data_IF_047952222903
#
_entry.id   IF_047952222903
#
_cell.length_a   1.000
_cell.length_b   1.000
_cell.length_c   1.000
_cell.angle_alpha   90.00
_cell.angle_beta   90.00
_cell.angle_gamma   90.00
#
_symmetry.space_group_name_H-M   'P 1'
#
loop_
_entity.id
_entity.type
_entity.pdbx_description
1 polymer ?
#
# COMPACT_ATOMS: atom_id res chain seq x y z
N UNK A 1 42.10 -29.17 -85.45
CA UNK A 1 42.51 -30.37 -84.98
C UNK A 1 42.29 -31.53 -84.41
N UNK A 2 42.00 -33.01 -84.17
CA UNK A 2 41.75 -33.74 -83.64
C UNK A 2 40.78 -33.58 -82.34
N UNK A 3 39.86 -35.26 -82.07
CA UNK A 3 38.70 -34.76 -82.24
C UNK A 3 37.85 -35.77 -81.12
N UNK A 4 36.55 -35.77 -81.42
CA UNK A 4 35.85 -37.40 -80.95
C UNK A 4 35.33 -37.24 -79.37
N UNK A 5 33.86 -36.56 -79.23
CA UNK A 5 32.28 -37.82 -79.34
C UNK A 5 33.10 -38.79 -78.45
N UNK A 6 31.68 -39.53 -78.30
CA UNK A 6 31.25 -40.67 -77.93
C UNK A 6 29.73 -40.50 -76.41
N UNK A 7 29.34 -41.29 -76.48
CA UNK A 7 27.79 -41.60 -77.15
C UNK A 7 26.79 -41.34 -76.09
N UNK A 8 25.16 -40.99 -76.84
CA UNK A 8 24.42 -41.09 -76.81
C UNK A 8 23.53 -42.77 -76.67
N UNK A 9 22.37 -42.44 -76.12
CA UNK A 9 21.45 -43.80 -76.00
C UNK A 9 20.70 -43.82 -74.80
N UNK A 10 19.07 -43.92 -74.53
CA UNK A 10 18.25 -43.72 -75.44
C UNK A 10 17.20 -43.28 -74.26
N UNK A 11 15.57 -43.31 -75.29
CA UNK A 11 14.78 -43.55 -74.61
C UNK A 11 13.97 -44.34 -73.57
N UNK A 12 12.75 -44.25 -72.82
CA UNK A 12 11.23 -44.38 -73.45
C UNK A 12 10.94 -44.03 -72.19
N UNK A 13 9.41 -43.41 -72.11
CA UNK A 13 8.45 -43.41 -71.54
C UNK A 13 8.06 -44.52 -70.67
N UNK A 14 7.22 -44.14 -69.29
CA UNK A 14 6.04 -44.24 -69.07
C UNK A 14 5.09 -43.21 -68.43
N UNK A 15 3.54 -43.10 -68.05
CA UNK A 15 3.01 -42.72 -67.33
C UNK A 15 3.07 -42.92 -65.61
N UNK A 16 2.69 -42.46 -64.55
CA UNK A 16 1.66 -42.52 -63.58
C UNK A 16 2.12 -43.91 -62.50
N UNK A 17 2.50 -43.39 -61.40
CA UNK A 17 1.26 -43.74 -60.58
C UNK A 17 1.42 -42.55 -59.26
N UNK A 18 0.50 -42.56 -58.46
CA UNK A 18 0.02 -42.10 -57.32
C UNK A 18 1.07 -42.39 -55.78
N UNK A 19 1.49 -40.96 -55.42
CA UNK A 19 1.37 -41.00 -54.07
C UNK A 19 1.24 -39.81 -53.36
N UNK A 20 0.24 -40.27 -52.39
CA UNK A 20 -0.31 -38.53 -52.10
C UNK A 20 0.81 -38.20 -50.70
N UNK A 21 1.26 -37.42 -50.68
CA UNK A 21 1.82 -36.88 -49.67
C UNK A 21 1.20 -35.53 -49.23
N UNK A 22 0.81 -36.12 -47.74
CA UNK A 22 0.71 -35.00 -47.02
C UNK A 22 1.14 -33.40 -46.86
N UNK A 23 0.31 -32.68 -47.20
CA UNK A 23 0.47 -31.21 -46.83
C UNK A 23 -0.42 -30.46 -45.81
N UNK A 24 0.24 -30.78 -44.34
CA UNK A 24 -0.84 -29.86 -43.44
C UNK A 24 -0.95 -28.48 -43.95
N UNK A 25 -2.11 -28.28 -44.06
CA UNK A 25 -2.95 -27.28 -43.80
C UNK A 25 -3.65 -26.95 -42.21
N UNK A 26 -2.28 -26.69 -41.50
CA UNK A 26 -2.27 -25.98 -40.21
C UNK A 26 -2.76 -24.53 -40.49
N UNK A 27 -4.37 -24.46 -40.30
CA UNK A 27 -5.23 -23.25 -39.77
C UNK A 27 -3.95 -22.35 -38.81
N UNK A 28 -3.76 -21.49 -39.89
CA UNK A 28 -3.52 -20.07 -38.63
C UNK A 28 -4.45 -19.57 -38.17
N UNK A 29 -4.57 -20.39 -36.52
CA UNK A 29 -5.28 -19.65 -35.75
C UNK A 29 -4.39 -18.52 -35.29
N UNK A 30 -4.47 -17.18 -35.39
CA UNK A 30 -3.69 -16.17 -35.34
C UNK A 30 -3.06 -16.45 -33.75
N UNK A 31 -2.02 -16.01 -33.30
CA UNK A 31 -1.92 -16.03 -32.12
C UNK A 31 -2.31 -14.99 -31.70
N UNK A 32 -2.96 -14.76 -30.56
CA UNK A 32 -3.60 -13.80 -29.52
C UNK A 32 -2.69 -13.01 -28.88
N UNK A 33 -1.92 -12.26 -30.25
CA UNK A 33 -1.22 -11.06 -29.52
C UNK A 33 -2.13 -9.86 -27.97
N UNK A 34 -1.34 -10.36 -27.42
CA UNK A 34 -1.99 -9.64 -26.20
C UNK A 34 -2.25 -8.68 -26.11
N UNK A 35 -4.22 -8.44 -26.22
CA UNK A 35 -4.47 -7.50 -25.84
C UNK A 35 -4.71 -6.18 -25.32
N UNK A 36 -4.37 -5.45 -25.57
CA UNK A 36 -4.72 -3.98 -24.81
C UNK A 36 -5.66 -4.03 -25.00
N UNK A 37 -6.53 -3.57 -23.13
CA UNK A 37 -7.64 -3.26 -23.00
C UNK A 37 -8.73 -2.81 -24.15
N UNK A 38 -9.45 -3.11 -24.62
CA UNK A 38 -10.56 -1.63 -25.25
C UNK A 38 -11.14 -1.22 -24.52
N UNK A 39 -11.12 0.36 -24.20
CA UNK A 39 -11.62 0.67 -22.73
C UNK A 39 -12.57 1.54 -23.78
N UNK A 40 -13.01 1.70 -25.23
CA UNK A 40 -13.87 2.15 -25.95
C UNK A 40 -15.30 2.25 -25.72
N UNK A 41 -16.36 3.25 -24.97
CA UNK A 41 -17.72 3.13 -25.03
C UNK A 41 -18.42 2.20 -25.93
N UNK A 42 -19.37 1.56 -25.23
CA UNK A 42 -19.76 0.54 -25.86
C UNK A 42 -21.51 1.43 -26.56
N UNK A 43 -21.47 1.36 -27.92
CA UNK A 43 -22.59 1.77 -29.02
C UNK A 43 -22.37 2.91 -28.95
N UNK A 44 -21.23 3.72 -29.08
CA UNK A 44 -20.31 4.89 -29.24
C UNK A 44 -20.15 4.98 -30.86
N UNK A 45 -20.77 5.45 -31.29
CA UNK A 45 -20.42 5.23 -32.98
C UNK A 45 -19.28 6.76 -32.84
N UNK A 46 -19.76 7.87 -32.14
CA UNK A 46 -18.78 9.26 -32.26
C UNK A 46 -17.33 9.16 -32.03
N UNK A 47 -16.30 9.69 -32.74
CA UNK A 47 -15.14 9.74 -32.52
C UNK A 47 -14.77 10.42 -31.20
N UNK A 48 -13.59 10.08 -30.67
CA UNK A 48 -13.04 10.82 -29.62
C UNK A 48 -13.25 12.19 -29.31
N UNK A 49 -13.48 12.97 -27.87
CA UNK A 49 -13.98 14.04 -27.69
C UNK A 49 -12.64 14.72 -27.61
N UNK A 50 -12.36 15.90 -27.56
CA UNK A 50 -10.69 16.66 -27.47
C UNK A 50 -10.56 16.79 -25.93
N UNK A 51 -9.51 16.57 -25.38
CA UNK A 51 -9.12 16.96 -23.68
C UNK A 51 -9.73 18.51 -23.40
N UNK A 52 -11.31 18.59 -22.60
CA UNK A 52 -11.65 19.79 -22.40
C UNK A 52 -10.51 20.06 -20.91
N UNK A 53 -10.49 18.89 -19.91
CA UNK A 53 -10.08 19.08 -18.80
C UNK A 53 -11.34 19.22 -17.56
N UNK A 54 -12.31 18.73 -18.11
CA UNK A 54 -13.69 18.84 -16.80
C UNK A 54 -13.48 17.79 -16.34
N UNK A 55 -12.72 16.73 -16.52
CA UNK A 55 -13.00 15.92 -15.95
C UNK A 55 -11.48 15.27 -15.68
N UNK A 56 -11.56 14.48 -14.28
CA UNK A 56 -9.54 14.56 -13.66
C UNK A 56 -9.44 13.70 -12.57
N UNK A 57 -8.79 12.89 -13.17
CA UNK A 57 -7.85 11.39 -12.42
C UNK A 57 -7.28 12.19 -11.05
N UNK A 58 -7.85 11.98 -9.95
CA UNK A 58 -6.79 12.18 -8.57
C UNK A 58 -6.45 11.24 -7.65
N UNK A 59 -4.87 11.24 -7.14
CA UNK A 59 -5.07 9.61 -6.68
C UNK A 59 -5.04 10.45 -4.87
N UNK A 60 -5.06 9.85 -3.78
CA UNK A 60 -5.03 10.56 -2.61
C UNK A 60 -3.53 10.65 -2.08
N UNK A 61 -3.26 12.16 -1.94
CA UNK A 61 -2.10 12.38 -1.64
C UNK A 61 -0.72 12.64 -2.87
N UNK A 62 -1.35 12.68 -4.14
CA UNK A 62 -0.85 13.29 -5.08
C UNK A 62 0.88 12.59 -5.39
N UNK A 63 1.00 11.10 -5.39
CA UNK A 63 2.17 10.83 -5.48
C UNK A 63 2.81 10.90 -6.52
N UNK A 64 3.83 10.76 -7.15
CA UNK A 64 4.83 11.23 -8.01
C UNK A 64 5.01 9.93 -8.79
N UNK A 65 5.31 8.77 -7.18
CA UNK A 65 5.77 7.28 -7.25
C UNK A 65 4.92 6.30 -6.66
N UNK A 66 4.68 5.26 -6.86
CA UNK A 66 4.57 4.63 -6.09
C UNK A 66 5.35 3.33 -5.23
N UNK A 67 4.46 2.86 -3.81
CA UNK A 67 5.12 2.50 -2.69
C UNK A 67 4.71 0.37 -3.42
N UNK A 68 5.55 -0.41 -3.75
CA UNK A 68 4.81 -2.03 -4.09
C UNK A 68 4.51 -2.07 -2.27
N UNK A 69 2.77 -2.90 -3.25
CA UNK A 69 1.93 -3.53 -1.77
C UNK A 69 1.36 -2.25 -1.22
N UNK A 70 1.55 -0.99 -1.52
CA UNK A 70 0.39 -0.15 -0.89
C UNK A 70 -0.88 0.46 -1.53
N UNK A 71 -1.75 0.85 -0.51
CA UNK A 71 -3.33 1.37 -0.35
C UNK A 71 -3.11 2.40 -1.34
N UNK A 72 -3.61 2.96 -2.52
CA UNK A 72 -3.85 4.76 -2.99
C UNK A 72 -5.50 4.78 -3.39
N UNK A 73 -6.16 5.81 -3.18
CA UNK A 73 -7.39 5.98 -3.39
C UNK A 73 -7.28 6.71 -4.53
N UNK A 74 -8.43 6.58 -5.30
CA UNK A 74 -8.56 7.10 -6.80
C UNK A 74 -9.51 7.49 -6.67
N UNK A 75 -9.80 8.49 -7.49
CA UNK A 75 -10.74 9.61 -7.13
C UNK A 75 -10.57 9.76 -8.99
N UNK A 76 -12.01 9.81 -9.58
CA UNK A 76 -12.43 10.62 -10.59
C UNK A 76 -13.65 11.03 -10.24
N UNK A 77 -13.06 12.54 -10.70
CA UNK A 77 -14.03 13.96 -10.57
C UNK A 77 -14.41 14.34 -11.77
N UNK A 78 -15.35 15.20 -11.73
CA UNK A 78 -16.04 16.48 -12.55
C UNK A 78 -15.83 17.90 -11.65
N UNK A 79 -15.07 18.57 -12.47
CA UNK A 79 -14.47 20.29 -12.01
C UNK A 79 -15.47 20.81 -11.70
N UNK A 80 -15.91 21.59 -10.90
CA UNK A 80 -17.07 22.44 -10.90
C UNK A 80 -16.34 23.11 -11.43
N UNK A 81 -17.71 23.68 -12.67
CA UNK A 81 -17.71 24.59 -13.09
C UNK A 81 -19.17 25.87 -12.39
N UNK A 82 -18.74 27.55 -12.09
CA UNK A 82 -19.69 28.05 -11.61
C UNK A 82 -20.39 27.46 -10.27
N UNK A 83 -20.01 26.76 -9.73
CA UNK A 83 -20.16 26.00 -8.36
C UNK A 83 -20.92 24.81 -8.62
N UNK A 84 -21.15 24.48 -10.26
CA UNK A 84 -21.93 23.27 -10.63
C UNK A 84 -20.74 21.98 -11.23
N UNK A 85 -20.88 20.95 -10.61
CA UNK A 85 -19.68 19.58 -10.69
C UNK A 85 -20.23 19.48 -12.18
N UNK A 86 -19.67 19.11 -12.73
CA UNK A 86 -19.54 17.88 -14.67
C UNK A 86 -20.13 16.75 -13.94
N UNK A 87 -20.77 16.33 -14.64
CA UNK A 87 -21.26 15.07 -14.09
C UNK A 87 -21.39 14.29 -15.84
N UNK A 88 -20.83 12.79 -15.29
CA UNK A 88 -20.58 11.91 -16.13
C UNK A 88 -21.66 10.65 -16.08
N UNK A 89 -22.22 10.16 -16.88
CA UNK A 89 -22.89 8.85 -17.08
C UNK A 89 -22.29 7.67 -17.14
N UNK A 90 -21.38 7.05 -17.30
CA UNK A 90 -19.98 6.19 -17.56
C UNK A 90 -18.59 6.46 -17.35
N UNK A 91 -18.19 5.45 -16.98
CA UNK A 91 -16.55 5.83 -16.67
C UNK A 91 -15.49 4.38 -17.21
N UNK A 92 -14.58 4.32 -17.76
CA UNK A 92 -13.75 2.80 -18.08
C UNK A 92 -12.36 3.45 -16.69
N UNK A 93 -11.83 2.92 -15.78
CA UNK A 93 -10.83 2.87 -15.13
C UNK A 93 -10.00 1.43 -15.06
N UNK A 94 -8.32 1.83 -16.04
CA UNK A 94 -7.28 0.66 -16.09
C UNK A 94 -5.94 0.94 -15.59
N UNK A 95 -5.66 0.05 -14.77
CA UNK A 95 -4.07 0.01 -14.53
C UNK A 95 -3.52 -0.76 -16.14
N UNK A 96 -2.36 -0.08 -16.83
CA UNK A 96 -1.71 -0.52 -17.70
C UNK A 96 0.07 -0.24 -17.15
N UNK A 97 0.53 -1.41 -17.67
CA UNK A 97 2.64 -0.88 -18.01
C UNK A 97 2.36 -0.07 -18.74
N UNK A 98 3.64 1.40 -18.45
CA UNK A 98 3.69 2.24 -19.08
C UNK A 98 5.08 1.53 -20.06
N UNK A 99 4.46 1.44 -21.61
CA UNK A 99 5.98 1.18 -22.09
C UNK A 99 6.32 2.59 -23.02
N UNK A 100 7.88 2.75 -22.56
CA UNK A 100 8.18 3.78 -22.87
C UNK A 100 8.73 2.99 -24.32
N UNK A 101 8.12 3.72 -25.14
CA UNK A 101 8.70 3.80 -26.62
C UNK A 101 10.65 4.57 -26.40
N UNK A 102 11.56 3.53 -26.13
CA UNK A 102 12.43 3.69 -26.42
C UNK A 102 13.71 2.69 -25.67
N UNK A 103 13.24 1.81 -25.81
CA UNK A 103 14.21 0.44 -25.80
C UNK A 103 14.46 -0.62 -26.70
N UNK A 104 14.81 -0.75 -27.82
CA UNK A 104 14.77 -2.18 -28.35
C UNK A 104 15.12 -3.15 -27.21
N UNK A 105 14.05 -3.89 -26.86
CA UNK A 105 14.44 -5.28 -26.67
C UNK A 105 15.01 -6.15 -27.71
N UNK A 106 16.09 -6.88 -26.02
CA UNK A 106 16.59 -8.01 -26.77
C UNK A 106 15.65 -9.24 -26.49
N UNK A 107 15.33 -9.45 -27.69
CA UNK A 107 14.25 -11.04 -27.38
C UNK A 107 14.92 -11.93 -26.99
N UNK A 108 14.31 -12.45 -25.33
CA UNK A 108 14.71 -13.41 -24.51
C UNK A 108 13.53 -14.14 -24.50
N UNK A 109 13.67 -15.03 -25.27
CA UNK A 109 12.79 -16.31 -25.68
C UNK A 109 12.64 -16.87 -23.83
N UNK A 110 11.39 -16.12 -22.40
CA UNK A 110 11.24 -16.94 -21.84
C UNK A 110 9.61 -17.46 -21.80
N UNK A 111 8.45 -17.84 -21.95
CA UNK A 111 7.68 -18.42 -22.10
C UNK A 111 7.64 -18.76 -20.32
N UNK A 112 6.84 -18.16 -19.56
CA UNK A 112 6.32 -18.68 -17.59
C UNK A 112 5.74 -17.82 -17.41
N UNK A 113 4.71 -17.29 -17.55
CA UNK A 113 3.56 -16.65 -16.01
C UNK A 113 4.33 -15.24 -15.57
N UNK A 114 4.81 -14.07 -16.57
CA UNK A 114 4.94 -12.95 -16.17
C UNK A 114 3.75 -11.69 -16.63
N UNK A 115 2.52 -12.56 -16.55
CA UNK A 115 1.11 -11.55 -16.21
C UNK A 115 1.08 -10.87 -15.70
N UNK A 116 1.54 -9.37 -16.32
CA UNK A 116 1.24 -7.68 -16.39
C UNK A 116 0.52 -7.27 -14.79
N UNK A 117 1.57 -7.52 -13.63
CA UNK A 117 1.63 -6.74 -12.56
C UNK A 117 1.42 -5.53 -12.35
N UNK A 118 0.60 -4.90 -12.73
CA UNK A 118 0.12 -3.46 -12.63
C UNK A 118 -1.01 -3.19 -11.68
N UNK A 119 -0.64 -3.92 -9.99
CA UNK A 119 -1.36 -3.75 -9.16
C UNK A 119 -3.22 -4.03 -9.20
N UNK A 120 -3.97 -3.96 -8.21
CA UNK A 120 -5.26 -4.70 -8.09
C UNK A 120 -6.48 -3.69 -7.54
N UNK A 121 -7.43 -3.12 -8.44
CA UNK A 121 -8.52 -2.05 -7.65
C UNK A 121 -9.30 -2.93 -6.75
N UNK A 122 -9.79 -2.64 -5.88
CA UNK A 122 -10.45 -2.69 -4.60
C UNK A 122 -11.55 -1.96 -4.58
N UNK A 123 -12.63 -2.46 -5.02
CA UNK A 123 -13.48 -1.46 -4.36
C UNK A 123 -14.24 -0.99 -3.35
N UNK A 124 -14.71 0.26 -2.91
CA UNK A 124 -14.78 0.85 -1.83
C UNK A 124 -16.75 0.51 -1.16
N UNK A 125 -17.32 -0.38 -2.13
CA UNK A 125 -18.65 -1.21 -1.39
C UNK A 125 -19.79 -0.38 -2.36
N UNK A 126 -19.20 0.89 -3.06
CA UNK A 126 -20.34 1.70 -3.77
C UNK A 126 -21.33 1.06 -4.70
N UNK A 127 -22.95 1.44 -4.70
CA UNK A 127 -23.21 0.43 -5.21
C UNK A 127 -23.04 1.39 -7.19
N UNK A 128 -22.99 2.06 -6.98
CA UNK A 128 -22.34 2.53 -8.48
C UNK A 128 -20.90 1.94 -9.30
N UNK A 129 -19.95 1.30 -8.70
CA UNK A 129 -18.78 0.88 -9.68
C UNK A 129 -19.20 -1.39 -9.47
N UNK A 130 -18.74 -1.34 -10.23
CA UNK A 130 -18.27 -2.80 -10.80
C UNK A 130 -17.12 -3.00 -11.47
N UNK A 131 -16.62 -4.37 -11.49
CA UNK A 131 -15.66 -4.65 -12.08
C UNK A 131 -16.09 -5.28 -13.88
N UNK A 132 -15.22 -4.90 -14.94
CA UNK A 132 -15.56 -5.15 -16.04
C UNK A 132 -15.59 -6.37 -16.07
N UNK A 133 -16.60 -7.07 -17.21
CA UNK A 133 -16.27 -8.39 -17.92
C UNK A 133 -15.49 -8.21 -18.93
N UNK A 134 -15.11 -6.76 -19.87
CA UNK A 134 -14.50 -7.12 -20.86
C UNK A 134 -13.13 -7.65 -20.30
N UNK A 135 -12.60 -6.31 -19.44
CA UNK A 135 -11.18 -6.20 -18.94
C UNK A 135 -11.03 -7.05 -17.37
N UNK A 136 -10.44 -8.05 -17.36
CA UNK A 136 -9.90 -7.86 -15.86
C UNK A 136 -9.07 -7.36 -15.67
N UNK A 137 -9.79 -7.19 -13.46
CA UNK A 137 -8.90 -5.93 -13.43
C UNK A 137 -8.79 -4.49 -13.72
N UNK A 138 -10.32 -4.03 -14.38
CA UNK A 138 -10.54 -3.01 -14.75
C UNK A 138 -12.24 -2.50 -14.27
N UNK A 139 -12.14 -1.19 -13.80
CA UNK A 139 -13.40 -1.10 -13.26
C UNK A 139 -14.37 -0.10 -14.24
N UNK A 140 -15.66 -0.10 -14.22
CA UNK A 140 -16.84 0.11 -14.70
C UNK A 140 -17.88 0.89 -14.02
N UNK A 141 -18.91 1.56 -14.75
CA UNK A 141 -20.18 1.60 -13.88
C UNK A 141 -21.31 0.77 -13.93
N UNK A 142 -21.72 0.75 -12.65
CA UNK A 142 -23.13 -0.80 -12.31
C UNK A 142 -23.88 0.27 -12.97
N UNK A 143 -24.12 1.53 -13.10
CA UNK A 143 -25.64 2.13 -13.72
C UNK A 143 -25.31 3.47 -14.92
N UNK A 144 -26.20 3.74 -15.74
CA UNK A 144 -25.95 5.11 -16.36
C UNK A 144 -26.36 6.27 -15.79
N UNK A 145 -26.57 6.20 -14.19
CA UNK A 145 -27.03 7.25 -13.34
C UNK A 145 -26.19 8.46 -13.16
N UNK A 146 -26.05 9.77 -13.59
CA UNK A 146 -25.24 10.60 -13.26
C UNK A 146 -24.68 10.95 -12.41
N UNK A 147 -23.11 10.98 -12.35
CA UNK A 147 -22.48 10.70 -11.12
C UNK A 147 -21.47 12.07 -11.12
N UNK A 148 -20.82 12.81 -10.02
CA UNK A 148 -19.80 13.97 -9.97
C UNK A 148 -18.53 13.17 -9.67
N UNK A 149 -18.73 12.00 -9.27
CA UNK A 149 -17.31 11.68 -8.61
C UNK A 149 -17.54 10.48 -8.28
N UNK A 150 -16.40 9.25 -8.47
CA UNK A 150 -16.16 7.51 -7.98
C UNK A 150 -14.91 7.93 -7.23
N UNK A 151 -14.68 6.89 -6.25
CA UNK A 151 -13.78 6.33 -5.50
C UNK A 151 -13.11 5.20 -5.32
N UNK A 152 -12.23 4.14 -5.58
CA UNK A 152 -11.54 3.22 -5.75
C UNK A 152 -10.50 3.08 -4.84
N UNK A 153 -10.31 1.71 -4.30
CA UNK A 153 -9.07 1.98 -3.90
C UNK A 153 -8.16 1.04 -5.10
N UNK A 154 -6.49 0.99 -4.88
CA UNK A 154 -6.00 0.31 -6.23
C UNK A 154 -4.54 0.41 -5.32
N UNK A 155 -4.24 -1.09 -5.04
CA UNK A 155 -2.88 -1.68 -4.49
C UNK A 155 -1.81 -2.06 -5.63
N UNK A 156 -1.01 -1.22 -5.58
CA UNK A 156 0.72 -1.15 -5.67
C UNK A 156 1.01 -2.70 -6.06
N UNK A 157 1.31 -2.86 -7.11
CA UNK A 157 1.95 -4.28 -7.34
C UNK A 157 3.04 -4.25 -6.86
N UNK A 158 3.75 -5.66 -6.79
CA UNK A 158 5.25 -5.95 -6.09
C UNK A 158 6.19 -5.03 -6.72
N UNK A 159 7.35 -5.14 -6.01
CA UNK A 159 8.83 -4.46 -6.68
C UNK A 159 8.73 -5.18 -7.56
N UNK A 160 9.87 -4.43 -8.86
CA UNK A 160 10.11 -4.62 -10.38
C UNK A 160 9.25 -4.88 -11.24
N UNK A 161 8.03 -3.83 -10.86
CA UNK A 161 6.89 -3.91 -11.45
C UNK A 161 7.35 -2.83 -12.49
N UNK A 162 8.03 -1.73 -12.41
CA UNK A 162 8.20 -0.27 -13.07
C UNK A 162 7.06 0.45 -13.25
N UNK A 163 6.91 1.51 -14.30
CA UNK A 163 6.14 2.56 -13.97
C UNK A 163 4.68 2.01 -14.63
N UNK A 164 3.73 2.28 -14.21
CA UNK A 164 2.45 2.22 -14.02
C UNK A 164 1.46 3.14 -14.71
N UNK A 165 0.85 3.14 -15.66
CA UNK A 165 -0.39 3.97 -16.33
C UNK A 165 -1.69 3.85 -15.62
N UNK A 166 -2.46 4.69 -14.43
CA UNK A 166 -3.48 4.55 -14.37
C UNK A 166 -4.40 5.46 -15.15
N UNK A 167 -5.14 4.78 -16.40
CA UNK A 167 -5.87 5.48 -17.28
C UNK A 167 -7.52 5.09 -17.12
N UNK A 168 -8.35 6.51 -17.25
CA UNK A 168 -9.73 6.61 -17.25
C UNK A 168 -10.49 6.69 -18.40
N UNK A 169 -11.21 6.67 -19.02
CA UNK A 169 -11.96 6.89 -20.44
C UNK A 169 -13.42 7.48 -19.23
N UNK A 170 -14.27 8.49 -19.72
CA UNK A 170 -15.33 9.03 -19.35
C UNK A 170 -16.53 9.58 -20.50
N UNK A 171 -17.96 8.77 -19.76
CA UNK A 171 -19.02 9.33 -21.08
C UNK A 171 -19.71 10.28 -20.31
N UNK A 172 -19.76 11.44 -20.63
CA UNK A 172 -20.63 12.36 -20.72
C UNK A 172 -22.30 12.10 -21.04
N UNK A 173 -22.17 11.89 -22.44
CA UNK A 173 -23.65 11.58 -23.05
C UNK A 173 -22.56 10.59 -23.90
N UNK A 174 -24.08 9.96 -24.74
CA UNK A 174 -24.05 8.66 -25.64
C UNK A 174 -22.69 9.16 -26.68
N UNK A 175 -22.60 10.04 -27.15
CA UNK A 175 -22.04 10.67 -27.89
C UNK A 175 -20.32 11.31 -28.28
N UNK A 176 -20.80 12.33 -26.77
CA UNK A 176 -19.58 13.07 -25.79
C UNK A 176 -18.59 12.29 -24.82
N UNK A 177 -17.97 11.80 -25.30
CA UNK A 177 -16.54 11.21 -24.47
C UNK A 177 -15.26 11.14 -24.47
N UNK A 178 -14.86 11.06 -23.80
CA UNK A 178 -13.05 11.25 -23.28
C UNK A 178 -12.19 10.14 -22.76
N UNK A 179 -10.87 10.22 -23.31
CA UNK A 179 -9.85 9.33 -23.07
C UNK A 179 -8.62 9.26 -22.86
N UNK A 180 -7.74 9.26 -22.01
CA UNK A 180 -6.38 8.74 -21.86
C UNK A 180 -5.84 10.48 -21.78
N UNK A 181 -6.52 11.61 -22.07
CA UNK A 181 -5.78 12.71 -22.04
C UNK A 181 -5.30 13.73 -20.92
N UNK A 182 -3.88 13.71 -20.60
CA UNK A 182 -3.88 14.16 -19.64
C UNK A 182 -4.14 14.56 -17.93
N UNK A 183 -5.46 14.86 -17.70
CA UNK A 183 -6.18 15.17 -16.55
C UNK A 183 -6.98 13.53 -16.64
N UNK A 184 -7.24 12.72 -17.59
CA UNK A 184 -7.75 11.93 -17.34
C UNK A 184 -6.39 10.37 -17.34
N UNK A 185 -5.09 10.45 -17.45
CA UNK A 185 -3.87 9.76 -17.15
C UNK A 185 -2.90 10.20 -16.23
N UNK A 186 -2.70 9.43 -15.32
CA UNK A 186 -1.79 9.24 -14.26
C UNK A 186 -0.53 8.04 -14.26
N UNK A 187 0.63 8.40 -14.72
CA UNK A 187 1.40 7.53 -14.48
C UNK A 187 2.33 8.18 -13.27
N UNK A 188 2.63 7.23 -12.67
CA UNK A 188 3.70 7.23 -11.08
C UNK A 188 4.60 5.81 -11.54
N UNK A 189 5.47 5.85 -11.14
CA UNK A 189 6.78 5.17 -11.33
C UNK A 189 6.49 3.97 -10.11
N UNK A 190 7.47 3.36 -9.94
CA UNK A 190 7.78 2.60 -9.11
C UNK A 190 9.04 3.23 -8.30
N UNK A 191 8.94 3.51 -6.62
CA UNK A 191 9.74 3.89 -5.85
C UNK A 191 10.95 2.58 -5.66
N UNK A 192 12.17 3.03 -6.17
CA UNK A 192 13.11 1.99 -6.60
C UNK A 192 13.85 1.86 -5.34
N UNK A 193 12.91 1.97 -4.00
CA UNK A 193 13.48 1.91 -2.80
C UNK A 193 13.63 0.57 -1.98
N UNK A 194 14.55 -0.03 -3.05
CA UNK A 194 15.59 -0.97 -1.99
C UNK A 194 16.12 -0.07 -0.95
N UNK A 195 15.27 0.37 -0.45
CA UNK A 195 16.21 1.57 0.47
C UNK A 195 15.63 0.99 2.12
N UNK A 196 16.75 1.74 2.75
CA UNK A 196 16.64 1.46 4.28
C UNK A 196 15.11 1.67 4.79
N UNK A 197 14.45 2.60 3.95
CA UNK A 197 13.48 3.82 4.53
C UNK A 197 11.73 2.74 3.97
N UNK A 198 12.32 1.56 3.50
CA UNK A 198 10.67 0.88 3.43
C UNK A 198 10.12 -0.23 4.46
N UNK A 199 9.34 0.18 5.05
CA UNK A 199 8.94 -0.98 6.44
C UNK A 199 8.29 -2.13 5.83
N UNK A 200 8.74 -3.28 6.53
CA UNK A 200 8.43 -4.80 6.21
C UNK A 200 6.75 -4.35 6.33
N UNK A 201 5.65 -5.26 6.01
CA UNK A 201 4.52 -5.61 5.40
C UNK A 201 4.26 -6.12 7.25
N UNK A 202 2.96 -5.38 7.40
CA UNK A 202 2.50 -5.91 8.98
C UNK A 202 1.84 -7.39 9.02
N UNK A 203 2.41 -8.27 9.41
CA UNK A 203 1.56 -9.51 9.87
C UNK A 203 0.51 -9.29 10.59
N UNK A 204 -0.13 -10.46 10.15
CA UNK A 204 -2.17 -10.42 10.87
C UNK A 204 -1.91 -11.17 12.56
N UNK A 205 -1.23 -12.25 12.28
CA UNK A 205 -0.40 -12.58 13.44
C UNK A 205 1.42 -13.33 12.98
N UNK A 206 1.37 -12.81 14.48
CA UNK A 206 2.73 -13.46 14.57
C UNK A 206 3.25 -15.46 15.30
N UNK A 207 3.88 -15.29 14.27
CA UNK A 207 4.10 -17.33 14.85
C UNK A 207 4.99 -17.75 15.72
N UNK A 208 5.99 -16.39 16.22
CA UNK A 208 6.98 -16.28 16.70
C UNK A 208 6.96 -16.37 18.34
N UNK A 209 7.56 -18.10 18.56
CA UNK A 209 6.93 -18.03 20.36
C UNK A 209 7.96 -17.24 21.28
N UNK A 210 9.26 -16.92 21.08
CA UNK A 210 9.68 -16.30 21.80
C UNK A 210 9.95 -14.72 22.38
N UNK A 211 10.06 -13.95 23.16
CA UNK A 211 9.45 -12.35 23.81
C UNK A 211 11.20 -12.03 23.19
N UNK A 212 11.33 -10.93 22.50
CA UNK A 212 12.52 -10.30 22.00
C UNK A 212 12.69 -9.32 22.94
N UNK A 213 13.93 -8.87 23.44
CA UNK A 213 14.41 -7.38 24.05
C UNK A 213 15.09 -6.87 22.78
N UNK A 214 14.62 -5.58 22.49
CA UNK A 214 15.31 -4.41 21.54
C UNK A 214 15.86 -3.41 22.20
N UNK A 215 17.01 -3.08 21.48
CA UNK A 215 17.64 -1.89 22.00
C UNK A 215 17.17 -0.85 20.49
N UNK A 216 17.04 0.29 20.73
CA UNK A 216 16.44 1.56 20.09
C UNK A 216 17.70 2.51 20.35
N UNK A 217 17.96 2.64 19.25
CA UNK A 217 19.09 3.30 18.68
C UNK A 217 18.06 4.80 18.25
N UNK A 218 18.32 6.23 18.74
CA UNK A 218 17.42 6.93 17.99
C UNK A 218 19.36 7.95 17.60
N UNK A 219 19.44 8.32 16.39
CA UNK A 219 20.28 9.39 15.90
C UNK A 219 20.16 10.87 15.12
N UNK A 220 20.24 12.18 15.93
CA UNK A 220 19.64 13.01 15.05
C UNK A 220 20.74 13.35 14.02
N UNK A 221 20.58 13.93 12.60
CA UNK A 221 20.92 13.84 11.67
C UNK A 221 20.88 15.56 11.00
N UNK A 222 19.24 16.69 11.77
CA UNK A 222 19.62 17.06 11.58
C UNK A 222 20.39 18.48 12.47
N UNK A 223 20.68 18.87 11.17
CA UNK A 223 22.20 20.77 11.02
C UNK A 223 21.79 21.38 10.12
N UNK A 224 22.81 22.54 10.12
CA UNK A 224 22.62 23.30 8.95
C UNK A 224 23.63 22.87 7.80
N UNK A 225 23.91 22.19 8.03
CA UNK A 225 24.80 21.49 6.89
C UNK A 225 24.00 20.33 5.96
N UNK A 226 23.05 19.46 6.41
CA UNK A 226 21.92 18.72 5.81
C UNK A 226 20.68 19.49 5.40
N UNK A 227 20.32 20.46 6.26
CA UNK A 227 18.94 21.28 6.02
C UNK A 227 19.40 22.51 6.31
N UNK A 228 20.06 23.75 5.18
CA UNK A 228 20.20 24.81 5.54
C UNK A 228 19.45 25.84 5.56
N UNK A 229 18.24 25.71 5.11
CA UNK A 229 17.40 26.82 4.08
C UNK A 229 16.48 26.87 5.65
N UNK A 230 16.36 28.12 6.13
CA UNK A 230 15.89 28.90 7.45
C UNK A 230 16.63 28.07 9.08
N UNK A 231 17.46 27.45 8.93
CA UNK A 231 17.27 26.51 9.74
C UNK A 231 18.16 27.47 10.93
N UNK A 232 17.23 27.82 12.30
CA UNK A 232 17.96 28.10 13.34
C UNK A 232 19.03 28.98 13.98
N UNK A 233 18.84 30.28 13.50
CA UNK A 233 19.88 31.00 13.48
C UNK A 233 20.91 30.65 15.19
N UNK A 234 19.92 30.53 16.01
CA UNK A 234 19.86 30.43 17.52
C UNK A 234 19.56 28.66 17.99
N UNK A 235 21.26 28.22 17.52
CA UNK A 235 21.62 26.74 17.90
C UNK A 235 21.24 26.27 18.55
N UNK A 236 21.40 27.03 19.94
CA UNK A 236 21.21 26.68 21.57
C UNK A 236 19.58 25.83 21.42
N UNK A 237 18.75 26.63 20.86
CA UNK A 237 17.10 26.26 20.38
C UNK A 237 16.84 24.76 19.97
N UNK A 238 17.89 24.61 19.07
CA UNK A 238 17.23 23.45 18.36
C UNK A 238 17.71 21.93 19.14
N UNK A 239 16.72 21.18 19.30
CA UNK A 239 16.84 19.66 19.99
C UNK A 239 15.58 19.07 19.37
N UNK A 240 16.04 17.79 18.97
CA UNK A 240 14.59 16.95 19.53
C UNK A 240 14.50 16.30 20.59
N UNK A 241 12.51 16.74 20.85
CA UNK A 241 12.36 15.89 22.91
C UNK A 241 12.85 15.27 22.46
N UNK A 242 12.06 14.87 23.78
CA UNK A 242 12.18 13.09 24.31
C UNK A 242 11.33 12.09 23.60
N UNK A 243 12.25 10.91 23.55
CA UNK A 243 11.80 9.90 22.32
C UNK A 243 10.98 9.74 23.12
N UNK A 244 9.26 9.05 22.56
CA UNK A 244 8.16 8.30 23.14
C UNK A 244 7.54 6.98 22.27
N UNK A 245 7.40 6.66 22.70
CA UNK A 245 6.66 5.20 22.15
C UNK A 245 5.82 4.07 22.52
N UNK A 246 5.45 3.39 21.87
CA UNK A 246 5.17 1.83 22.26
C UNK A 246 5.47 0.33 21.28
N UNK A 247 5.89 -0.89 22.17
CA UNK A 247 5.56 -2.10 21.39
C UNK A 247 4.05 -2.65 21.93
N UNK A 248 3.63 -2.71 20.31
CA UNK A 248 1.64 -2.89 20.76
C UNK A 248 1.33 -4.03 20.14
N UNK A 249 0.18 -3.91 19.83
CA UNK A 249 -0.58 -5.25 18.85
C UNK A 249 -0.80 -4.91 17.41
N UNK A 250 -1.25 -5.32 16.70
CA UNK A 250 -1.71 -4.36 15.29
C UNK A 250 -3.27 -3.73 15.22
N UNK A 251 -3.82 -3.99 16.28
CA UNK A 251 -4.85 -3.30 15.97
C UNK A 251 -4.88 -1.72 17.23
N UNK A 252 -3.79 -1.54 17.39
CA UNK A 252 -3.11 -0.01 17.84
C UNK A 252 -2.62 0.27 17.20
N UNK A 253 -2.66 1.94 17.24
CA UNK A 253 -1.60 3.01 17.01
C UNK A 253 -2.22 4.32 17.38
N UNK A 254 -0.82 4.87 18.07
CA UNK A 254 -1.31 6.20 19.05
C UNK A 254 -1.28 7.00 17.63
N UNK A 255 -0.43 7.23 16.54
CA UNK A 255 -0.23 8.10 15.15
C UNK A 255 -0.04 7.44 14.32
N UNK A 256 -1.02 7.56 13.27
CA UNK A 256 -1.02 7.08 12.01
C UNK A 256 -1.03 8.01 10.66
N UNK A 257 -0.65 7.65 9.48
CA UNK A 257 -0.73 8.49 8.41
C UNK A 257 -2.00 8.68 7.78
N UNK A 258 -2.91 9.99 7.58
CA UNK A 258 -4.08 10.27 7.23
C UNK A 258 -5.19 10.73 8.72
N UNK A 259 -4.65 10.37 9.43
CA UNK A 259 -5.21 10.25 11.03
C UNK A 259 -5.33 11.57 11.66
N UNK A 260 -6.64 12.01 12.44
CA UNK A 260 -5.46 13.19 13.22
C UNK A 260 -5.40 12.98 14.41
N UNK A 261 -3.94 13.96 15.06
CA UNK A 261 -3.76 13.70 16.43
C UNK A 261 -4.49 13.16 17.26
N UNK A 262 -4.61 12.74 18.31
CA UNK A 262 -4.80 12.75 19.52
C UNK A 262 -4.28 13.51 20.56
N UNK A 263 -4.80 14.30 21.36
CA UNK A 263 -4.91 15.19 22.15
C UNK A 263 -3.36 15.13 22.90
N UNK A 264 -3.04 14.16 23.60
CA UNK A 264 -1.48 13.42 23.73
C UNK A 264 -0.27 13.37 22.75
N UNK A 265 -0.71 13.37 21.43
CA UNK A 265 0.40 13.91 20.53
C UNK A 265 0.48 14.93 20.23
N UNK A 266 -0.69 15.73 20.31
CA UNK A 266 -0.54 17.32 19.82
C UNK A 266 0.44 17.76 20.87
N UNK A 267 0.06 17.69 22.26
CA UNK A 267 1.25 17.80 23.43
C UNK A 267 2.80 17.71 23.22
N UNK A 268 2.69 16.56 22.23
CA UNK A 268 4.13 15.97 22.26
C UNK A 268 4.33 16.85 20.72
N UNK A 269 4.17 17.18 19.85
CA UNK A 269 4.37 17.86 18.22
C UNK A 269 4.45 19.25 18.62
N UNK A 270 3.22 20.29 19.36
CA UNK A 270 3.61 21.41 19.36
C UNK A 270 4.20 21.69 20.89
N UNK A 271 4.97 20.82 22.02
CA UNK A 271 5.47 21.56 23.17
C UNK A 271 6.69 20.72 23.51
N UNK A 272 6.49 19.30 22.88
CA UNK A 272 7.81 18.62 23.23
C UNK A 272 7.32 17.44 24.30
N UNK A 273 6.18 17.91 24.78
CA UNK A 273 5.44 16.90 26.24
C UNK A 273 4.67 16.15 26.25
N UNK A 274 5.34 15.08 26.90
CA UNK A 274 5.62 13.14 26.55
C UNK A 274 4.58 12.83 27.41
N UNK A 275 3.79 13.80 28.88
CA UNK A 275 3.16 13.36 29.76
C UNK A 275 2.15 12.70 29.48
N UNK A 276 1.29 13.27 28.93
CA UNK A 276 -0.23 13.05 28.01
C UNK A 276 -0.45 12.27 27.48
N UNK A 277 0.60 11.92 26.42
CA UNK A 277 0.69 10.76 25.38
C UNK A 277 1.11 9.31 26.51
N UNK A 278 1.57 9.60 27.53
CA UNK A 278 2.17 8.70 27.94
C UNK A 278 1.06 7.72 28.94
N UNK A 279 0.00 9.09 29.64
CA UNK A 279 -0.89 8.67 30.02
C UNK A 279 -2.19 8.12 29.32
N UNK A 280 -1.82 8.64 27.85
CA UNK A 280 -2.65 7.49 26.60
C UNK A 280 -2.61 6.26 26.49
N UNK A 281 -1.39 6.14 26.34
CA UNK A 281 -0.58 4.72 26.40
C UNK A 281 -0.91 3.78 27.28
N UNK A 282 -0.47 4.39 28.82
CA UNK A 282 -0.96 3.72 30.07
C UNK A 282 -2.45 3.16 29.95
N UNK A 283 -3.56 3.76 29.55
CA UNK A 283 -4.69 3.63 29.40
C UNK A 283 -5.12 2.96 28.44
N UNK A 284 -4.39 1.92 27.83
CA UNK A 284 -4.05 0.58 26.20
C UNK A 284 -3.18 -0.03 26.74
N UNK A 285 -3.16 0.01 28.61
CA UNK A 285 -1.96 -1.66 28.65
C UNK A 285 -2.23 -2.47 27.82
N UNK A 286 -3.83 -3.17 28.03
CA UNK A 286 -4.17 -4.49 27.30
C UNK A 286 -3.41 -4.88 26.06
N UNK A 287 -3.10 -3.42 25.29
CA UNK A 287 -2.66 -3.63 23.92
C UNK A 287 -0.97 -3.20 24.07
N UNK A 288 -0.57 -2.58 24.91
CA UNK A 288 0.90 -2.63 25.00
C UNK A 288 1.67 -3.53 26.09
N UNK A 289 2.75 -3.84 25.28
CA UNK A 289 3.97 -4.78 25.87
C UNK A 289 4.67 -3.79 26.85
N UNK A 290 5.22 -2.95 26.28
CA UNK A 290 6.41 -1.89 26.48
C UNK A 290 6.17 -0.30 26.03
N UNK A 291 6.41 0.61 27.27
CA UNK A 291 6.12 2.02 27.14
C UNK A 291 7.48 2.38 26.65
N UNK A 292 8.18 3.09 25.62
CA UNK A 292 9.52 3.49 24.93
C UNK A 292 9.55 4.77 25.11
N UNK A 293 10.73 4.89 26.20
CA UNK A 293 11.15 6.47 26.86
C UNK A 293 12.86 6.12 26.38
N UNK A 294 13.08 7.38 25.69
CA UNK A 294 14.26 8.25 25.85
C UNK A 294 14.33 9.56 26.03
N UNK A 295 15.65 9.60 26.25
CA UNK A 295 16.13 11.53 26.32
C UNK A 295 15.77 12.14 25.36
N UNK A 296 15.64 13.21 25.38
CA UNK A 296 15.84 13.98 23.63
C UNK A 296 17.22 14.58 23.71
N UNK A 297 17.55 14.98 22.36
CA UNK A 297 19.02 15.29 21.92
C UNK A 297 19.01 16.79 21.90
N UNK A 298 19.41 17.51 22.51
CA UNK A 298 19.59 19.05 22.46
C UNK A 298 20.87 19.27 22.07
N UNK A 299 21.72 20.78 21.64
CA UNK A 299 22.40 21.31 21.03
C UNK A 299 23.45 21.21 22.99
N UNK A 300 24.64 21.36 22.71
CA UNK A 300 25.11 21.06 21.08
C UNK A 300 26.06 20.01 20.57
N UNK A 301 24.53 18.62 21.01
CA UNK A 301 24.41 17.53 20.11
C UNK A 301 23.41 16.52 19.75
N UNK A 302 22.56 17.85 18.47
CA UNK A 302 21.51 17.58 18.09
C UNK A 302 21.74 16.36 17.15
N UNK A 303 22.87 16.50 16.72
CA UNK A 303 23.25 15.08 16.30
C UNK A 303 23.63 13.97 16.96
N UNK A 304 23.79 14.09 18.20
CA UNK A 304 23.93 12.62 18.99
C UNK A 304 23.10 11.70 19.06
N UNK A 305 23.25 10.75 20.09
CA UNK A 305 22.85 9.36 19.81
C UNK A 305 21.66 9.56 21.47
N UNK A 306 20.56 8.98 21.08
CA UNK A 306 19.84 8.35 22.62
C UNK A 306 19.14 6.98 22.70
N UNK A 307 19.44 6.59 23.57
CA UNK A 307 19.17 4.62 23.56
C UNK A 307 17.80 4.49 24.63
N UNK A 308 16.85 3.62 24.02
CA UNK A 308 15.73 2.71 24.95
C UNK A 308 15.74 1.63 24.98
N UNK A 309 15.47 0.80 25.79
CA UNK A 309 15.20 -0.59 25.57
C UNK A 309 14.15 -1.43 25.44
N UNK A 310 13.40 -1.71 24.76
CA UNK A 310 11.71 -2.29 25.14
C UNK A 310 12.05 -4.23 24.86
N UNK A 311 10.68 -4.70 25.44
CA UNK A 311 10.16 -6.11 24.82
C UNK A 311 8.91 -6.01 24.01
N UNK A 312 9.59 -7.46 22.91
CA UNK A 312 8.11 -7.06 22.12
C UNK A 312 7.75 -9.05 22.47
N UNK A 313 6.59 -9.89 21.87
CA UNK A 313 5.87 -10.37 21.66
C UNK A 313 5.18 -11.11 20.55
N UNK A 314 4.77 -11.95 20.14
CA UNK A 314 3.33 -13.02 19.20
C UNK A 314 2.55 -11.69 19.17
N UNK A 315 1.98 -11.17 20.06
CA UNK A 315 0.48 -10.33 19.84
C UNK A 315 1.16 -9.30 19.85
N UNK A 316 2.34 -8.44 20.60
CA UNK A 316 2.84 -6.98 20.68
C UNK A 316 4.34 -7.01 19.57
N UNK A 317 3.98 -7.18 18.31
CA UNK A 317 4.78 -7.56 17.67
C UNK A 317 5.46 -6.13 16.62
N UNK A 318 4.63 -5.00 16.89
CA UNK A 318 4.76 -3.65 16.21
C UNK A 318 5.23 -2.85 17.24
N UNK A 319 6.17 -1.92 16.60
CA UNK A 319 6.30 -0.47 17.30
C UNK A 319 6.41 0.70 16.77
N UNK A 320 6.12 1.71 17.45
CA UNK A 320 5.88 3.01 17.02
C UNK A 320 6.36 3.83 18.10
N UNK A 321 7.23 5.30 17.35
CA UNK A 321 7.87 6.06 18.16
C UNK A 321 7.82 7.16 17.86
N UNK A 322 7.60 8.23 18.37
CA UNK A 322 7.60 9.81 17.74
C UNK A 322 8.71 10.72 18.82
N UNK A 323 9.06 11.56 17.94
CA UNK A 323 10.00 13.01 18.77
C UNK A 323 9.48 14.11 17.86
N UNK A 324 9.71 15.24 18.65
CA UNK A 324 9.22 16.61 17.52
C UNK A 324 10.99 17.08 17.60
N UNK A 325 10.60 17.94 16.65
CA UNK A 325 11.75 18.36 15.98
C UNK A 325 11.18 20.11 16.65
N UNK A 326 12.25 20.33 17.15
CA UNK A 326 12.02 21.98 18.23
C UNK A 326 13.11 22.86 17.55
N UNK A 327 12.79 24.13 17.56
CA UNK A 327 11.94 24.92 16.76
C UNK A 327 10.79 23.79 15.92
N UNK A 328 9.83 23.96 16.50
CA UNK A 328 8.72 23.83 14.85
C UNK A 328 7.29 23.95 15.25
N UNK A 329 6.31 24.14 14.53
CA UNK A 329 5.18 24.35 14.72
C UNK A 329 4.40 23.22 15.06
N UNK A 330 4.43 22.20 14.85
CA UNK A 330 3.50 20.74 15.10
C UNK A 330 4.45 19.77 14.59
N UNK A 331 5.71 19.88 14.14
CA UNK A 331 6.38 18.98 13.10
C UNK A 331 7.06 17.73 14.30
N UNK A 332 6.97 16.33 13.60
CA UNK A 332 7.63 15.19 14.23
C UNK A 332 8.25 14.11 13.57
N UNK A 333 9.19 13.36 13.99
CA UNK A 333 9.92 12.67 13.65
C UNK A 333 9.64 11.10 13.95
N UNK A 334 9.51 10.15 13.34
CA UNK A 334 8.93 8.81 13.73
C UNK A 334 8.77 7.65 13.36
N UNK A 335 8.03 7.05 13.45
CA UNK A 335 8.04 5.68 12.75
C UNK A 335 6.82 4.74 13.86
N UNK A 336 5.74 4.86 12.67
CA UNK A 336 4.29 3.94 13.19
C UNK A 336 4.02 2.82 12.24
N UNK A 337 3.91 1.89 13.07
CA UNK A 337 3.48 0.31 13.10
C UNK A 337 4.66 -0.41 12.60
N UNK A 338 5.72 -0.13 13.06
CA UNK A 338 6.99 -1.38 12.54
C UNK A 338 6.86 -2.75 12.68
N UNK A 339 6.72 -3.64 11.94
CA UNK A 339 6.65 -4.78 12.10
C UNK A 339 8.35 -5.42 12.61
N UNK A 340 8.56 -6.04 13.71
CA UNK A 340 9.67 -7.08 13.76
C UNK A 340 8.97 -8.42 13.90
N UNK A 341 8.36 -9.30 13.63
CA UNK A 341 8.56 -10.75 13.32
C UNK A 341 8.56 -10.78 12.01
N UNK A 342 8.64 -11.46 11.54
CA UNK A 342 9.26 -12.06 10.16
C UNK A 342 8.44 -13.25 10.01
N UNK A 343 8.15 -13.82 8.85
CA UNK A 343 7.08 -15.22 8.60
C UNK A 343 7.80 -16.33 8.59
N UNK A 344 8.95 -16.94 8.70
CA UNK A 344 9.84 -17.22 9.49
C UNK A 344 9.88 -18.14 10.91
N UNK A 345 8.78 -17.35 11.41
CA UNK A 345 8.33 -17.41 12.95
C UNK A 345 9.41 -17.18 13.63
N UNK A 346 10.35 -16.26 13.28
CA UNK A 346 11.46 -15.65 14.31
C UNK A 346 11.64 -13.70 13.85
N UNK A 347 12.50 -13.49 14.98
CA UNK A 347 12.83 -11.82 15.42
C UNK A 347 13.74 -11.01 14.35
N UNK A 348 13.51 -10.24 13.73
CA UNK A 348 14.47 -9.26 12.91
C UNK A 348 15.72 -8.83 14.22
N UNK A 349 17.21 -9.49 13.44
CA UNK A 349 18.18 -9.30 14.38
C UNK A 349 18.68 -7.78 14.28
N UNK A 350 18.28 -7.03 13.27
CA UNK A 350 18.40 -5.51 12.65
C UNK A 350 18.09 -4.82 11.74
N UNK A 351 17.46 -3.71 12.21
CA UNK A 351 16.68 -2.51 11.43
C UNK A 351 17.44 -1.29 11.56
N UNK A 352 17.46 -0.47 10.34
CA UNK A 352 17.66 0.60 10.37
C UNK A 352 16.93 1.36 9.45
N UNK A 353 16.55 2.72 10.03
CA UNK A 353 14.90 3.29 9.53
C UNK A 353 15.39 4.83 9.21
N UNK A 354 15.70 5.02 7.97
CA UNK A 354 15.66 7.00 8.15
C UNK A 354 14.22 7.37 8.34
N UNK A 355 14.73 8.79 9.34
CA UNK A 355 13.31 9.63 10.00
C UNK A 355 13.01 10.76 9.19
N UNK A 356 11.89 11.09 8.74
CA UNK A 356 11.33 12.22 7.97
C UNK A 356 10.68 13.03 8.40
N UNK A 357 10.14 14.08 8.41
CA UNK A 357 9.43 15.14 8.90
C UNK A 357 7.72 14.82 8.87
N UNK A 358 6.84 14.57 9.63
CA UNK A 358 5.61 14.96 9.26
C UNK A 358 4.85 15.71 10.46
N UNK A 359 4.18 16.61 9.65
CA UNK A 359 3.19 17.70 9.82
C UNK A 359 1.96 16.65 11.07
N UNK A 360 1.74 17.13 11.73
CA UNK A 360 0.55 16.48 13.09
C UNK A 360 -0.72 17.00 12.48
N UNK A 361 -0.75 18.29 11.85
CA UNK A 361 -2.02 18.92 11.52
C UNK A 361 -2.81 19.36 12.69
N UNK A 362 -2.33 20.34 13.72
CA UNK A 362 -2.68 20.78 14.55
C UNK A 362 -2.18 22.28 14.75
N UNK A 363 -0.88 23.08 13.99
CA UNK A 363 -0.65 24.34 13.65
C UNK A 363 -0.23 24.22 12.35
N UNK A 364 -0.45 25.47 11.93
CA UNK A 364 -0.28 25.73 10.26
C UNK A 364 0.67 26.73 9.96
N UNK A 365 2.04 26.82 10.88
CA UNK A 365 3.26 27.58 11.03
C UNK A 365 3.70 27.10 9.55
N UNK A 366 4.17 28.26 8.83
CA UNK A 366 5.82 27.45 7.39
C UNK A 366 6.91 27.03 7.73
N UNK A 367 6.90 27.97 9.35
CA UNK A 367 9.17 27.71 9.09
C UNK A 367 8.71 27.04 10.75
N UNK A 368 10.04 26.60 11.22
CA UNK A 368 10.81 26.44 12.48
C UNK A 368 10.17 27.32 13.41
N UNK A 369 10.19 28.32 13.28
CA UNK A 369 10.09 29.49 14.27
C UNK A 369 8.97 30.85 13.58
N UNK A 370 7.52 30.07 13.10
CA UNK A 370 6.27 30.31 13.08
C UNK A 370 5.60 30.81 14.23
N UNK A 371 5.15 32.06 14.46
CA UNK A 371 3.85 32.05 15.34
C UNK A 371 3.12 30.99 15.81
N UNK A 372 2.42 30.10 16.24
CA UNK A 372 1.16 30.09 17.02
C UNK A 372 0.10 30.07 15.71
N UNK A 373 -0.44 29.17 14.96
CA UNK A 373 -1.58 29.25 14.34
C UNK A 373 -2.10 28.11 14.03
N UNK A 374 -3.52 27.87 15.21
CA UNK A 374 -4.25 26.76 15.24
C UNK A 374 -4.81 26.15 14.02
N UNK A 375 -4.52 25.28 13.71
CA UNK A 375 -5.29 23.86 12.18
C UNK A 375 -6.55 23.74 12.65
N UNK A 376 -7.77 24.80 12.49
CA UNK A 376 -8.85 24.62 12.56
C UNK A 376 -9.59 24.41 11.33
N UNK A 377 -10.47 23.26 10.82
CA UNK A 377 -10.61 21.86 11.81
C UNK A 377 -8.90 21.44 11.48
N UNK A 378 -8.73 20.31 12.75
CA UNK A 378 -7.36 20.10 12.50
C UNK A 378 -7.19 19.00 11.27
N UNK A 379 -6.09 19.10 10.69
CA UNK A 379 -5.58 18.45 9.98
C UNK A 379 -5.48 17.04 10.21
N UNK A 380 -5.37 15.81 8.93
CA UNK A 380 -4.51 14.53 8.87
C UNK A 380 -2.99 14.91 8.82
N UNK A 381 -2.50 14.39 10.03
CA UNK A 381 -0.78 13.61 9.63
C UNK A 381 -0.70 13.44 8.49
N UNK A 382 0.44 13.74 8.02
CA UNK A 382 0.80 13.92 6.69
C UNK A 382 2.70 14.02 6.87
N UNK A 383 3.15 13.12 5.40
CA UNK A 383 4.94 13.43 5.46
C UNK A 383 4.75 15.00 4.83
N UNK A 384 6.02 15.47 5.36
CA UNK A 384 6.54 16.42 4.68
C UNK A 384 7.52 15.97 3.79
N UNK A 385 7.08 16.78 2.62
CA UNK A 385 8.25 16.48 1.15
C UNK A 385 8.99 17.64 0.77
N UNK A 386 10.14 17.42 0.40
CA UNK A 386 10.55 18.60 -1.11
C UNK A 386 9.28 19.38 -1.82
N UNK A 387 8.57 18.49 -2.26
CA UNK A 387 7.17 19.05 -3.05
C UNK A 387 6.18 19.08 -2.28
N UNK A 388 5.84 19.29 -1.22
CA UNK A 388 4.23 18.89 -0.65
C UNK A 388 4.78 19.13 0.74
N UNK A 389 4.03 20.16 1.68
CA UNK A 389 2.81 20.82 1.02
C UNK A 389 4.14 21.95 0.10
N UNK A 390 3.81 22.29 -1.36
CA UNK A 390 4.55 23.14 -2.01
C UNK A 390 3.92 24.59 -1.62
N UNK A 391 4.63 24.67 -0.67
CA UNK A 391 5.05 26.27 0.30
C UNK A 391 6.25 26.28 -0.11
N UNK A 392 6.70 27.75 -0.70
CA UNK A 392 8.13 28.22 -0.80
C UNK A 392 8.77 28.65 0.23
N UNK A 393 7.69 29.00 1.45
CA UNK A 393 8.08 29.32 3.25
C UNK A 393 8.80 28.30 3.62
N UNK A 394 8.43 26.85 3.22
CA UNK A 394 8.47 25.98 4.10
C UNK A 394 10.33 25.42 3.99
N UNK A 395 11.12 25.49 5.08
CA UNK A 395 12.35 25.20 5.21
C UNK A 395 13.03 23.70 4.53
N UNK A 396 11.64 23.24 4.27
CA UNK A 396 11.87 21.49 3.33
C UNK A 396 11.35 21.72 2.04
N UNK A 397 10.91 22.86 1.69
CA UNK A 397 10.63 23.33 0.30
C UNK A 397 11.66 23.34 -0.70
N UNK A 398 11.79 22.16 -2.06
CA UNK A 398 13.16 22.57 -2.50
C UNK A 398 12.86 22.57 -4.22
N UNK A 399 12.95 23.49 -5.27
CA UNK A 399 11.77 23.79 -6.12
C UNK A 399 13.08 22.60 -6.99
N UNK A 400 13.51 22.39 -7.21
CA UNK A 400 14.54 21.18 -8.01
C UNK A 400 13.36 20.13 -7.56
N UNK A 401 12.92 19.70 -6.76
CA UNK A 401 12.57 18.36 -6.07
C UNK A 401 13.48 17.40 -5.66
N UNK A 402 14.18 17.73 -5.59
CA UNK A 402 15.79 16.75 -5.14
C UNK A 402 14.87 16.18 -3.47
N UNK A 403 15.61 14.81 -3.54
CA UNK A 403 14.62 14.21 -2.21
C UNK A 403 15.45 14.57 -0.97
N UNK A 404 14.66 14.88 -0.19
CA UNK A 404 15.34 15.32 1.26
C UNK A 404 15.76 14.65 2.21
N UNK A 405 17.15 14.84 2.89
CA UNK A 405 17.86 13.74 3.53
C UNK A 405 16.93 13.98 4.87
N UNK A 406 17.64 12.76 5.41
CA UNK A 406 16.92 12.19 6.56
C UNK A 406 17.37 13.29 7.64
N UNK A 407 15.87 13.56 8.46
CA UNK A 407 16.04 14.55 9.77
C UNK A 407 16.85 13.37 11.11
N UNK A 408 16.63 12.33 10.71
CA UNK A 408 16.80 11.44 11.88
C UNK A 408 16.85 10.11 12.07
N UNK A 409 17.30 9.39 12.04
CA UNK A 409 17.53 7.55 12.03
C UNK A 409 17.56 6.94 13.12
N UNK A 410 16.80 5.78 12.88
CA UNK A 410 17.05 5.02 13.99
C UNK A 410 17.84 3.45 13.91
N UNK A 411 18.26 2.96 14.62
CA UNK A 411 18.46 1.58 14.82
C UNK A 411 18.07 0.64 15.90
N UNK A 412 17.47 -0.60 15.43
CA UNK A 412 16.87 -1.10 16.10
C UNK A 412 17.83 -2.59 15.92
N UNK A 413 18.50 -3.23 17.06
CA UNK A 413 19.24 -4.20 16.96
C UNK A 413 18.89 -5.07 18.61
N UNK A 414 18.32 -6.38 17.88
CA UNK A 414 18.22 -7.78 18.63
C UNK A 414 18.99 -8.21 20.09
N UNK A 415 19.13 -7.78 21.44
CA UNK A 415 19.52 -8.11 22.13
C UNK A 415 19.90 -9.44 22.81
N UNK A 416 18.71 -9.74 22.67
CA UNK A 416 18.26 -11.16 23.87
C UNK A 416 17.05 -11.42 23.64
N UNK A 417 16.72 -12.95 23.14
CA UNK A 417 15.84 -13.43 23.44
C UNK A 417 15.67 -14.43 24.23
N UNK A 418 13.75 -14.68 24.95
CA UNK A 418 13.49 -14.99 25.76
C UNK A 418 12.74 -16.26 25.58
N UNK A 419 13.24 -17.48 25.49
CA UNK A 419 12.22 -18.61 25.17
C UNK A 419 11.56 -19.09 26.14
N UNK A 420 9.95 -19.05 25.05
CA UNK A 420 8.74 -19.37 26.19
C UNK A 420 8.27 -21.07 25.58
N UNK A 421 8.06 -22.04 26.40
CA UNK A 421 7.75 -23.19 25.93
C UNK A 421 6.38 -22.84 25.38
N UNK A 422 6.32 -22.63 23.99
CA UNK A 422 5.10 -23.06 23.55
C UNK A 422 4.62 -24.38 22.76
N UNK A 423 5.24 -25.32 23.25
CA UNK A 423 4.77 -26.73 23.25
C UNK A 423 3.59 -26.88 24.29
N UNK A 424 3.14 -26.64 25.17
CA UNK A 424 1.98 -26.97 26.42
C UNK A 424 0.86 -26.03 25.96
N UNK A 425 0.82 -24.91 25.24
CA UNK A 425 -0.33 -24.36 24.76
C UNK A 425 -1.39 -24.80 23.78
N UNK A 426 -0.47 -25.11 22.54
CA UNK A 426 -0.94 -25.89 21.45
C UNK A 426 -1.02 -27.56 21.53
N UNK A 427 -0.94 -28.19 22.57
CA UNK A 427 -1.89 -29.52 23.08
C UNK A 427 -2.95 -29.48 23.43
N UNK A 428 -2.74 -28.39 24.77
CA UNK A 428 -4.41 -28.25 25.18
C UNK A 428 -5.20 -27.29 24.35
N UNK A 429 -4.81 -26.50 23.77
CA UNK A 429 -6.24 -25.67 22.84
C UNK A 429 -6.44 -26.26 21.92
N UNK A 430 -5.21 -27.40 20.98
CA UNK A 430 -5.64 -27.95 20.19
C UNK A 430 -6.33 -29.01 20.06
N UNK A 431 -6.52 -29.70 21.27
CA UNK A 431 -6.99 -30.96 21.75
C UNK A 431 -8.42 -30.39 22.30
N UNK A 432 -8.40 -29.45 22.90
CA UNK A 432 -9.80 -28.60 23.17
C UNK A 432 -10.61 -27.67 21.72
N UNK A 433 -10.27 -27.22 20.84
CA UNK A 433 -11.05 -26.77 19.25
C UNK A 433 -11.33 -28.04 18.99
N UNK A 434 -10.63 -29.02 18.85
CA UNK A 434 -10.89 -30.67 17.93
C UNK A 434 -11.57 -31.21 19.12
N UNK A 435 -12.19 -31.07 20.39
CA UNK A 435 -13.10 -32.27 21.05
C UNK A 435 -14.07 -31.40 20.82
N UNK A 436 -14.48 -30.13 20.86
CA UNK A 436 -16.07 -29.57 20.47
C UNK A 436 -15.68 -29.16 18.72
N UNK A 437 -15.74 -30.02 17.93
CA UNK A 437 -15.46 -29.81 16.43
C UNK A 437 -17.21 -30.44 16.62
N UNK A 438 -18.05 -29.52 15.47
CA UNK A 438 -19.03 -30.88 14.99
C UNK A 438 -19.16 -30.78 13.63
N UNK A 439 -20.06 -32.01 13.10
CA UNK A 439 -20.21 -32.38 12.09
C UNK A 439 -21.19 -30.75 11.63
N UNK A 440 -20.99 -31.51 9.88
CA UNK A 440 -22.37 -30.23 9.03
C UNK A 440 -23.72 -30.53 9.60
N UNK A 441 -24.10 -29.94 10.08
CA UNK A 441 -25.67 -29.95 10.12
C UNK A 441 -26.66 -30.28 9.61
N UNK A 442 -27.47 -31.87 10.15
CA UNK A 442 -28.56 -32.28 9.39
C UNK A 442 -29.63 -31.57 9.24
N UNK A 443 -30.61 -32.65 8.48
CA UNK A 443 -31.99 -32.14 8.16
C UNK A 443 -32.63 -31.40 9.20
N UNK A 444 -33.76 -30.34 8.25
CA UNK A 444 -34.21 -29.76 9.19
C UNK A 444 -35.99 -30.54 9.68
N UNK A 445 -36.57 -31.16 11.01
CA UNK A 445 -37.27 -32.05 10.74
C UNK A 445 -38.86 -30.78 10.56
N UNK A 446 -39.40 -31.96 10.28
CA UNK A 446 -41.01 -31.42 9.77
C UNK A 446 -41.40 -29.86 10.75
N UNK A 447 -42.25 -28.99 10.21
CA UNK A 447 -42.69 -28.18 11.28
C UNK A 447 -43.66 -28.20 11.70
N UNK A 448 -43.99 -27.81 13.01
CA UNK A 448 -44.68 -28.71 14.18
C UNK A 448 -46.08 -28.13 14.08
N UNK A 449 -46.15 -27.62 12.61
CA UNK A 449 -47.51 -26.40 12.52
C UNK A 449 -47.67 -26.34 11.20
N UNK A 450 -48.76 -26.86 9.87
CA UNK A 450 -49.26 -26.48 8.64
C UNK A 450 -49.56 -25.58 8.45
N UNK A 451 -50.01 -24.40 9.93
CA UNK A 451 -50.28 -22.99 9.19
C UNK A 451 -50.33 -22.43 10.57
N UNK A 452 -49.26 -21.14 10.47
CA UNK A 452 -49.29 -20.38 11.81
C UNK A 452 -48.03 -20.50 12.14
N UNK A 453 -47.70 -19.81 13.64
CA UNK A 453 -46.50 -20.46 14.20
C UNK A 453 -45.74 -21.54 14.42
N UNK A 454 -44.82 -22.44 13.97
CA UNK A 454 -44.16 -23.66 13.84
C UNK A 454 -42.97 -22.75 14.85
N UNK A 455 -42.17 -24.39 15.15
CA UNK A 455 -41.07 -25.01 15.42
C UNK A 455 -40.36 -25.96 14.32
N UNK A 456 -39.15 -25.58 13.95
CA UNK A 456 -38.04 -26.75 13.18
C UNK A 456 -37.10 -27.12 13.96
N UNK A 457 -36.39 -28.15 13.87
CA UNK A 457 -35.14 -28.89 14.87
C UNK A 457 -34.57 -29.20 14.16
N UNK A 458 -33.07 -28.94 14.23
CA UNK A 458 -32.14 -29.97 13.38
C UNK A 458 -31.11 -30.46 14.28
N UNK A 459 -30.11 -31.37 13.99
CA UNK A 459 -29.06 -31.79 14.92
C UNK A 459 -27.74 -31.77 14.19
N UNK A 460 -26.66 -31.91 15.45
CA UNK A 460 -25.38 -31.90 14.42
C UNK A 460 -25.00 -32.83 15.36
N UNK A 461 -23.98 -33.66 15.34
CA UNK A 461 -23.30 -34.75 15.94
C UNK A 461 -21.49 -33.78 16.57
N UNK A 462 -20.95 -33.98 17.56
CA UNK A 462 -19.38 -34.02 17.28
C UNK A 462 -18.78 -34.89 16.88
N UNK A 463 -18.08 -34.48 16.00
CA UNK A 463 -16.91 -35.67 15.32
C UNK A 463 -15.94 -36.53 16.81
N UNK A 464 -15.96 -36.49 17.63
CA UNK A 464 -15.10 -36.66 18.69
C UNK A 464 -15.73 -36.96 19.78
N UNK A 465 -16.81 -37.43 20.02
CA UNK A 465 -17.65 -37.71 20.88
C UNK A 465 -17.29 -38.10 22.62
N UNK A 466 -16.56 -38.56 22.10
CA UNK A 466 -15.53 -39.08 23.72
C UNK A 466 -14.68 -37.82 23.93
N UNK A 467 -13.95 -37.13 23.42
CA UNK A 467 -13.38 -35.83 23.70
C UNK A 467 -14.24 -34.92 23.84
N UNK A 468 -15.38 -34.40 23.11
CA UNK A 468 -16.18 -33.39 23.63
C UNK A 468 -16.77 -33.49 24.91
N UNK A 469 -16.71 -34.95 25.49
CA UNK A 469 -17.45 -35.11 26.97
C UNK A 469 -16.13 -34.71 27.86
N UNK A 470 -15.19 -34.79 27.13
CA UNK A 470 -13.98 -34.30 28.48
C UNK A 470 -13.63 -32.83 28.04
N UNK A 471 -13.91 -32.26 27.24
CA UNK A 471 -13.77 -30.99 27.09
C UNK A 471 -14.82 -29.76 27.47
N UNK A 472 -15.85 -31.00 28.49
CA UNK A 472 -17.16 -30.15 28.72
C UNK A 472 -17.91 -29.22 27.37
N UNK A 473 -17.63 -29.75 26.16
CA UNK A 473 -18.85 -28.80 25.51
C UNK A 473 -19.94 -30.14 25.53
#
# INVERSE_FOLDING_TARGET
>A
MKPETIKTITTTTTKATSLVLLLLLAGQLHPASAVRCDRTPEGSGASKSPADGRFRLRISGNPDKYVPGESYTISLVGIRSMQVPHKFSGFFLAAEKELSLNRPELQGNNGGNGLHNVGTFHLLGDALTKFSERCPNAVTQTSSIPKSEIQVNWIAPPAGSGCIAIRATVVEHRDVWYMDDGPLSKIFCEDEADSVDTQPPVLKECCACDEAKYELTFEGLWSRHTHPKDFPSNGWLTRFSDVIGASHTVDYRFWEYGQVASEGLKQVAEHGSTRMLESELKNQSDKIRTIIKARGISYPNVTGKTFAVFRVDSNHHLVSIVSMLDPSPDWIVGVSGLELCLTNCSWIENKILNLYPWDAGTDSGPTYISPDQPTNPPDAIRRIKSNYPNDPRSPFYEPSGAEMKPLARIYLSRQRLYEKNCDSDNEEENENKQACETDSWGEWTECSSRCGKGKQTRRRTYKYPNKAKQGDC
#
